data_IF_406344575217
#
_entry.id   IF_406344575217
#
_cell.length_a   1.000
_cell.length_b   1.000
_cell.length_c   1.000
_cell.angle_alpha   90.00
_cell.angle_beta   90.00
_cell.angle_gamma   90.00
#
_symmetry.space_group_name_H-M   'P 1'
#
loop_
_entity.id
_entity.type
_entity.pdbx_description
1 polymer ?
#
# COMPACT_ATOMS: atom_id res chain seq x y z
N UNK A 1 -51.73 2.50 0.09
CA UNK A 1 -50.21 2.48 -0.52
C UNK A 1 -50.04 1.95 -1.88
N UNK A 2 -50.14 1.91 -2.56
CA UNK A 2 -48.99 0.42 -3.38
C UNK A 2 -48.00 0.21 -2.92
N UNK A 3 -47.37 -0.93 -2.75
CA UNK A 3 -46.56 -1.42 -3.12
C UNK A 3 -45.75 -1.44 -4.04
N UNK A 4 -45.11 -0.79 -4.19
CA UNK A 4 -44.57 -0.87 -6.06
C UNK A 4 -43.21 -2.30 -6.18
N UNK A 5 -44.06 -3.37 -6.34
CA UNK A 5 -43.00 -4.45 -6.49
C UNK A 5 -41.81 -3.96 -7.34
N UNK A 6 -40.61 -4.02 -6.19
CA UNK A 6 -39.22 -4.11 -7.02
C UNK A 6 -38.82 -4.90 -7.98
N UNK A 7 -38.82 -5.19 -9.09
CA UNK A 7 -38.29 -5.80 -9.83
C UNK A 7 -36.77 -5.68 -10.50
N UNK A 8 -35.55 -6.98 -9.27
CA UNK A 8 -34.91 -6.68 -9.74
C UNK A 8 -34.48 -7.47 -10.91
N UNK A 9 -33.43 -6.55 -11.68
CA UNK A 9 -32.69 -7.83 -12.86
C UNK A 9 -31.94 -8.24 -12.53
N UNK A 10 -31.17 -8.80 -11.97
CA UNK A 10 -30.26 -9.77 -12.01
C UNK A 10 -30.08 -10.29 -9.88
N UNK A 11 -29.56 -11.31 -10.49
CA UNK A 11 -28.99 -11.67 -8.56
C UNK A 11 -27.14 -11.52 -8.97
N UNK A 12 -27.32 -11.13 -7.55
CA UNK A 12 -25.76 -10.64 -7.78
C UNK A 12 -25.08 -11.19 -7.07
N UNK A 13 -23.72 -12.05 -6.61
CA UNK A 13 -23.21 -12.75 -5.28
C UNK A 13 -21.73 -11.46 -5.36
N UNK A 14 -21.39 -10.86 -4.19
CA UNK A 14 -19.79 -10.11 -3.71
C UNK A 14 -19.50 -11.15 -3.35
N UNK A 15 -18.32 -11.44 -3.57
CA UNK A 15 -17.42 -12.46 -2.39
C UNK A 15 -16.33 -11.46 -1.91
N UNK A 16 -16.16 -11.39 -0.58
CA UNK A 16 -15.10 -10.54 0.05
C UNK A 16 -15.96 -8.88 0.66
N UNK A 17 -16.07 -8.73 1.81
CA UNK A 17 -16.75 -7.64 2.56
C UNK A 17 -15.74 -6.91 2.81
N UNK A 18 -14.66 -6.26 1.90
CA UNK A 18 -13.71 -5.75 2.00
C UNK A 18 -13.91 -4.18 1.43
N UNK A 19 -12.87 -3.39 0.88
CA UNK A 19 -13.23 -1.98 0.20
C UNK A 19 -13.88 -2.00 -1.08
N UNK A 20 -13.64 -2.36 -1.76
CA UNK A 20 -13.95 -2.42 -3.08
C UNK A 20 -15.16 -3.66 -3.16
N UNK A 21 -15.88 -4.36 -1.96
CA UNK A 21 -16.81 -5.42 -2.48
C UNK A 21 -18.12 -4.44 -1.71
N UNK A 22 -17.72 -3.44 -0.60
CA UNK A 22 -18.65 -3.14 -0.01
C UNK A 22 -19.32 -1.86 -0.93
N UNK A 23 -18.57 -1.38 -1.48
CA UNK A 23 -18.82 -0.33 -2.46
C UNK A 23 -19.58 -0.72 -3.37
N UNK A 24 -19.08 -2.04 -4.52
CA UNK A 24 -19.72 -3.04 -5.39
C UNK A 24 -20.96 -3.64 -4.93
N UNK A 25 -21.20 -3.47 -3.73
CA UNK A 25 -22.41 -4.18 -2.89
C UNK A 25 -23.76 -2.94 -3.22
N UNK A 26 -23.31 -2.02 -2.07
CA UNK A 26 -24.19 -0.78 -2.23
C UNK A 26 -24.41 0.07 -3.57
N UNK A 27 -23.67 0.11 -4.41
CA UNK A 27 -23.77 0.29 -6.22
C UNK A 27 -24.75 -0.32 -6.93
N UNK A 28 -24.19 -2.07 -7.02
CA UNK A 28 -25.31 -3.36 -7.25
C UNK A 28 -26.71 -3.13 -6.70
N UNK A 29 -27.21 -2.86 -5.21
CA UNK A 29 -28.21 -3.30 -4.83
C UNK A 29 -29.33 -2.50 -5.44
N UNK A 30 -28.97 -1.07 -6.13
CA UNK A 30 -30.12 -0.35 -6.62
C UNK A 30 -30.92 -0.93 -7.49
N UNK A 31 -30.52 -1.71 -8.28
CA UNK A 31 -31.30 -2.86 -9.23
C UNK A 31 -31.06 -3.79 -9.52
N UNK A 32 -30.56 -4.42 -8.68
CA UNK A 32 -30.01 -6.22 -8.28
C UNK A 32 -30.63 -7.13 -6.42
N UNK A 33 -30.93 -8.08 -7.19
CA UNK A 33 -30.90 -8.62 -5.53
C UNK A 33 -29.13 -8.56 -5.06
N UNK A 34 -28.82 -8.34 -4.27
CA UNK A 34 -27.16 -8.49 -3.61
C UNK A 34 -27.44 -9.15 -2.94
N UNK A 35 -25.99 -10.35 -2.87
CA UNK A 35 -25.85 -10.85 -1.56
C UNK A 35 -24.13 -10.91 -1.18
N UNK A 36 -23.64 -9.93 -0.31
CA UNK A 36 -22.55 -9.76 0.43
C UNK A 36 -21.85 -11.01 1.22
N UNK A 37 -20.76 -11.74 1.12
CA UNK A 37 -20.63 -12.89 1.49
C UNK A 37 -18.74 -12.81 1.77
N UNK A 38 -18.75 -12.66 3.24
CA UNK A 38 -17.09 -12.70 4.01
C UNK A 38 -17.05 -13.53 4.72
N UNK A 39 -15.51 -14.48 4.65
CA UNK A 39 -15.54 -15.66 5.54
C UNK A 39 -15.13 -14.99 7.17
N UNK A 40 -14.61 -13.45 7.57
CA UNK A 40 -14.58 -12.96 8.93
C UNK A 40 -15.92 -12.79 9.24
N UNK A 41 -16.27 -12.34 10.26
CA UNK A 41 -17.69 -12.02 11.88
C UNK A 41 -17.71 -10.56 10.80
N UNK A 42 -16.49 -10.38 11.22
CA UNK A 42 -16.41 -8.53 11.08
C UNK A 42 -16.42 -7.78 9.28
N UNK A 43 -17.08 -7.58 8.17
CA UNK A 43 -16.42 -6.59 7.15
C UNK A 43 -15.51 -5.48 6.99
N UNK A 44 -15.03 -5.65 6.07
CA UNK A 44 -13.84 -4.07 6.33
C UNK A 44 -13.12 -4.37 6.86
N UNK A 45 -12.35 -5.51 7.48
CA UNK A 45 -11.36 -6.06 8.46
C UNK A 45 -9.85 -5.19 7.95
N UNK A 46 -9.52 -5.02 6.81
CA UNK A 46 -8.36 -4.62 6.50
C UNK A 46 -8.47 -3.03 6.28
N UNK A 47 -9.55 -2.32 6.28
CA UNK A 47 -9.93 -0.46 6.51
C UNK A 47 -9.69 -0.54 7.60
N UNK A 48 -9.76 -1.23 8.85
CA UNK A 48 -9.62 -0.90 10.36
C UNK A 48 -7.67 -0.74 10.71
N UNK A 49 -6.79 -1.25 9.41
CA UNK A 49 -5.82 -1.14 10.41
C UNK A 49 -5.04 -0.57 8.83
N UNK A 50 -5.91 0.38 8.56
CA UNK A 50 -5.00 1.35 7.55
C UNK A 50 -5.15 2.59 8.13
N UNK A 51 -3.99 3.41 7.53
CA UNK A 51 -3.26 4.68 8.43
C UNK A 51 -3.16 4.45 9.42
N UNK A 52 -3.02 3.23 10.14
CA UNK A 52 -2.34 3.40 12.10
C UNK A 52 -3.89 3.21 12.47
N UNK A 53 -4.61 2.68 12.39
CA UNK A 53 -6.11 2.87 12.53
C UNK A 53 -7.04 3.94 12.45
N UNK A 54 -6.44 5.10 11.53
CA UNK A 54 -7.01 6.25 11.57
C UNK A 54 -8.02 5.84 9.63
N UNK A 55 -7.54 5.05 8.76
CA UNK A 55 -7.71 5.07 7.62
C UNK A 55 -7.71 6.26 6.46
N UNK A 56 -6.17 6.44 6.04
CA UNK A 56 -6.10 7.77 4.76
C UNK A 56 -7.35 6.77 4.18
N UNK A 57 -8.35 7.75 3.29
CA UNK A 57 -9.53 6.90 2.96
C UNK A 57 -9.39 7.35 1.19
N UNK A 58 -8.61 8.75 1.28
CA UNK A 58 -8.75 9.11 0.17
C UNK A 58 -7.16 9.92 0.07
N UNK A 59 -7.26 10.36 -1.32
CA UNK A 59 -6.27 11.29 -1.77
C UNK A 59 -6.67 12.76 -3.08
N UNK A 60 -6.34 13.69 -3.05
CA UNK A 60 -6.98 14.63 -3.41
C UNK A 60 -5.88 14.15 -4.83
N UNK A 61 -4.66 14.19 -5.20
CA UNK A 61 -3.64 13.75 -6.11
C UNK A 61 -3.88 12.61 -6.62
N UNK A 62 -4.79 11.40 -6.32
CA UNK A 62 -5.39 10.29 -7.06
C UNK A 62 -4.91 10.83 -8.85
N UNK A 63 -3.88 10.24 -8.94
CA UNK A 63 -3.84 10.02 -11.10
C UNK A 63 -2.80 9.08 -10.63
N UNK A 64 -2.29 8.43 -11.62
CA UNK A 64 -2.27 7.15 -12.51
C UNK A 64 -0.37 6.83 -11.92
N UNK A 65 0.36 8.08 -11.87
CA UNK A 65 1.73 8.58 -11.25
C UNK A 65 2.26 8.02 -10.06
N UNK A 66 0.95 7.64 -8.91
CA UNK A 66 1.15 7.59 -7.79
C UNK A 66 1.15 5.46 -8.26
N UNK A 67 0.85 4.92 -9.08
CA UNK A 67 0.36 3.92 -9.23
C UNK A 67 1.45 2.76 -9.91
N UNK A 68 1.45 1.25 -9.78
CA UNK A 68 2.40 0.73 -10.29
C UNK A 68 1.32 -0.03 -11.22
N UNK A 69 1.60 -0.33 -12.26
CA UNK A 69 0.57 -1.78 -12.97
C UNK A 69 1.64 -2.41 -14.30
N UNK A 70 1.04 -3.79 -14.94
CA UNK A 70 1.85 -4.04 -15.83
C UNK A 70 1.11 -3.17 -17.26
N UNK A 71 -0.36 -2.68 -16.81
CA UNK A 71 -1.23 -2.15 -17.92
C UNK A 71 -1.70 -0.39 -17.45
N UNK A 72 -0.21 0.07 -17.36
CA UNK A 72 -0.80 1.27 -16.81
C UNK A 72 -1.77 2.64 -17.32
N UNK A 73 -1.16 2.61 -18.56
CA UNK A 73 -2.20 3.01 -19.73
C UNK A 73 -3.82 2.87 -19.29
N UNK A 74 -4.39 1.74 -19.18
CA UNK A 74 -5.30 1.32 -18.92
C UNK A 74 -6.06 2.04 -17.55
N UNK A 75 -5.17 2.61 -16.88
CA UNK A 75 -5.92 2.97 -15.19
C UNK A 75 -6.24 3.96 -15.78
N UNK A 76 -5.89 5.03 -16.96
CA UNK A 76 -5.80 6.30 -17.21
C UNK A 76 -7.68 6.65 -17.56
N UNK A 77 -8.09 5.65 -18.07
CA UNK A 77 -9.31 4.96 -17.83
C UNK A 77 -10.20 4.73 -16.89
N UNK A 78 -9.92 3.69 -15.91
CA UNK A 78 -10.11 3.95 -14.87
C UNK A 78 -10.35 5.12 -13.47
N UNK A 79 -9.29 5.75 -13.44
CA UNK A 79 -9.09 6.87 -12.68
C UNK A 79 -8.95 8.13 -13.19
N UNK A 80 -10.66 8.71 -13.57
CA UNK A 80 -10.56 9.36 -14.17
C UNK A 80 -11.24 10.68 -13.45
N UNK A 81 -11.73 12.23 -13.88
CA UNK A 81 -11.64 12.72 -13.10
C UNK A 81 -13.28 12.99 -12.34
N UNK A 82 -14.53 12.14 -13.69
CA UNK A 82 -15.91 11.63 -13.62
C UNK A 82 -15.87 10.62 -12.35
N UNK A 83 -14.82 9.54 -12.25
CA UNK A 83 -15.19 8.68 -11.01
C UNK A 83 -14.65 9.17 -9.67
N UNK A 84 -13.50 9.86 -9.95
CA UNK A 84 -12.79 10.73 -8.29
C UNK A 84 -13.91 11.28 -7.77
N UNK A 85 -14.89 12.25 -8.57
CA UNK A 85 -15.84 13.18 -7.83
C UNK A 85 -17.21 12.57 -7.60
N UNK A 86 -17.00 10.96 -7.99
CA UNK A 86 -17.80 10.38 -7.67
C UNK A 86 -18.12 9.92 -6.02
N UNK A 87 -16.48 9.65 -5.79
CA UNK A 87 -16.24 9.16 -4.86
C UNK A 87 -16.18 9.45 -4.10
N UNK A 88 -15.68 11.05 -3.87
CA UNK A 88 -16.17 11.93 -2.81
C UNK A 88 -17.39 11.82 -2.93
N UNK A 89 -18.40 12.28 -3.73
CA UNK A 89 -19.61 12.90 -3.08
C UNK A 89 -20.75 11.34 -2.32
N UNK A 90 -19.59 10.37 -2.58
CA UNK A 90 -20.30 9.06 -2.41
C UNK A 90 -19.71 8.77 -0.63
N UNK A 91 -18.75 9.44 -0.28
CA UNK A 91 -18.05 9.71 0.94
C UNK A 91 -18.65 10.72 1.98
N UNK A 92 -19.38 11.67 0.95
CA UNK A 92 -20.37 12.79 1.47
C UNK A 92 -21.43 12.47 2.08
N UNK A 93 -22.24 11.50 0.71
CA UNK A 93 -23.71 10.64 1.23
C UNK A 93 -23.63 9.97 2.73
N UNK A 94 -22.71 9.26 2.53
CA UNK A 94 -22.53 8.53 3.73
C UNK A 94 -22.03 9.37 5.00
N UNK A 95 -22.16 10.76 5.13
CA UNK A 95 -21.77 11.49 6.23
C UNK A 95 -20.25 12.02 6.89
N UNK A 96 -19.52 11.48 6.15
CA UNK A 96 -17.67 11.03 6.33
C UNK A 96 -17.76 12.91 6.30
N UNK A 97 -17.08 13.46 7.53
CA UNK A 97 -16.34 14.65 7.39
C UNK A 97 -15.09 14.32 6.96
N UNK A 98 -14.24 15.25 5.84
CA UNK A 98 -12.93 14.99 5.42
C UNK A 98 -12.13 16.05 6.37
N UNK A 99 -11.11 15.11 7.27
CA UNK A 99 -10.02 16.26 7.79
C UNK A 99 -8.63 15.61 6.88
N UNK A 100 -8.26 16.93 6.02
CA UNK A 100 -7.38 17.26 5.43
C UNK A 100 -6.29 17.12 6.22
N UNK A 101 -4.95 16.52 5.32
CA UNK A 101 -3.55 17.38 5.68
C UNK A 101 -2.69 16.82 4.82
N UNK A 102 -2.51 18.37 4.11
CA UNK A 102 -1.50 18.04 2.57
C UNK A 102 -2.76 17.79 1.71
N UNK A 103 -2.42 16.92 0.84
CA UNK A 103 -3.36 15.72 -0.05
C UNK A 103 -4.22 14.47 0.95
N UNK A 104 -4.33 14.16 1.77
CA UNK A 104 -4.58 13.00 2.26
C UNK A 104 -5.93 13.53 3.17
N UNK A 105 -6.68 12.66 2.96
CA UNK A 105 -8.11 12.34 3.72
C UNK A 105 -8.14 11.60 4.48
N UNK A 106 -8.48 12.34 5.87
CA UNK A 106 -8.77 10.65 7.16
C UNK A 106 -10.05 11.49 7.52
N UNK A 107 -11.12 10.87 7.93
CA UNK A 107 -12.46 11.07 8.77
C UNK A 107 -11.95 11.73 9.63
N UNK A 108 -13.18 12.65 9.86
CA UNK A 108 -12.81 13.95 10.92
C UNK A 108 -12.71 13.12 12.37
N UNK A 109 -12.96 12.08 13.14
CA UNK A 109 -13.02 11.72 13.78
C UNK A 109 -11.58 11.42 14.21
N UNK A 110 -10.61 11.17 12.76
CA UNK A 110 -9.23 10.17 13.13
C UNK A 110 -9.61 8.20 13.65
N UNK A 111 -10.71 8.09 13.06
CA UNK A 111 -10.99 6.75 13.56
C UNK A 111 -11.37 5.75 12.20
N UNK A 112 -10.45 4.65 11.66
CA UNK A 112 -11.11 3.90 10.72
C UNK A 112 -12.40 3.25 10.71
N UNK A 113 -12.92 2.98 12.24
CA UNK A 113 -14.10 2.57 12.31
C UNK A 113 -15.29 3.58 11.97
N UNK A 114 -15.15 4.51 11.79
CA UNK A 114 -16.12 5.65 11.00
C UNK A 114 -16.43 5.47 10.17
N UNK A 115 -15.40 4.58 8.86
CA UNK A 115 -15.35 4.43 6.99
C UNK A 115 -15.90 3.17 7.63
N UNK A 116 -15.21 2.23 7.88
CA UNK A 116 -16.16 1.05 8.16
C UNK A 116 -17.55 1.01 8.01
N UNK A 117 -18.16 1.38 9.18
CA UNK A 117 -19.18 1.25 9.88
C UNK A 117 -20.21 1.98 8.81
N UNK A 118 -19.82 3.11 8.44
CA UNK A 118 -20.54 3.99 7.75
C UNK A 118 -21.03 2.90 6.28
N UNK A 119 -19.85 2.59 5.59
CA UNK A 119 -20.34 1.22 4.19
C UNK A 119 -21.33 0.44 4.98
N UNK A 120 -20.55 -0.38 6.14
CA UNK A 120 -21.89 -1.67 6.37
C UNK A 120 -23.16 -1.14 6.63
N UNK A 121 -23.17 -0.01 7.49
CA UNK A 121 -24.69 0.48 7.33
C UNK A 121 -25.32 0.86 6.23
N UNK A 122 -24.45 1.84 5.34
CA UNK A 122 -25.28 1.79 4.07
C UNK A 122 -25.45 0.52 3.21
N UNK A 123 -24.91 -0.31 2.98
CA UNK A 123 -25.32 -1.59 2.26
C UNK A 123 -26.29 -2.17 3.20
N UNK A 124 -26.41 -2.78 5.04
CA UNK A 124 -27.85 -3.31 5.30
C UNK A 124 -28.67 -2.07 4.60
N UNK A 125 -28.72 -0.97 4.85
CA UNK A 125 -29.91 0.27 4.49
C UNK A 125 -30.37 0.46 2.98
N UNK A 126 -29.02 -0.72 1.96
CA UNK A 126 -29.49 -0.64 0.71
C UNK A 126 -30.14 -1.92 0.23
N UNK A 127 -30.68 -2.48 1.15
CA UNK A 127 -31.06 -3.88 1.11
C UNK A 127 -29.88 -5.15 0.94
N UNK A 128 -28.93 -4.84 0.69
CA UNK A 128 -27.46 -6.09 0.71
C UNK A 128 -27.77 -6.85 1.83
N UNK A 129 -28.19 -8.14 1.21
CA UNK A 129 -28.28 -9.61 2.25
C UNK A 129 -26.75 -9.90 2.91
N UNK A 130 -26.44 -9.91 3.51
CA UNK A 130 -24.87 -9.78 4.47
C UNK A 130 -25.28 -11.28 5.09
N UNK A 131 -23.90 -12.10 4.34
CA UNK A 131 -23.42 -13.45 4.82
C UNK A 131 -22.12 -13.52 5.25
N UNK A 132 -21.83 -13.21 7.04
CA UNK A 132 -20.63 -12.99 7.66
C UNK A 132 -20.31 -14.49 7.94
N UNK A 133 -19.27 -14.95 8.61
CA UNK A 133 -17.89 -16.03 9.04
C UNK A 133 -19.06 -17.42 7.48
N UNK A 134 -18.70 -17.08 6.80
CA UNK A 134 -19.57 -18.02 5.66
C UNK A 134 -18.08 -17.93 4.38
N UNK A 135 -17.19 -18.69 4.18
CA UNK A 135 -16.12 -18.78 3.38
C UNK A 135 -16.85 -19.50 2.10
N UNK A 136 -16.34 -18.92 0.71
CA UNK A 136 -16.68 -19.95 -0.69
C UNK A 136 -15.29 -20.56 -0.58
N UNK A 137 -16.17 -22.04 -1.45
CA UNK A 137 -15.17 -23.00 -1.06
C UNK A 137 -15.01 -23.78 -2.90
N UNK A 138 -15.79 -22.72 -3.79
CA UNK A 138 -15.82 -23.17 -5.19
C UNK A 138 -16.65 -22.20 -5.58
N UNK A 139 -16.51 -21.88 -7.13
CA UNK A 139 -16.86 -21.28 -7.54
C UNK A 139 -16.69 -21.85 -9.39
N UNK A 140 -18.17 -22.27 -9.80
CA UNK A 140 -18.84 -22.84 -11.01
C UNK A 140 -19.46 -22.17 -12.28
N UNK A 141 -19.11 -22.53 -13.37
CA UNK A 141 -20.14 -22.06 -14.29
C UNK A 141 -21.47 -23.10 -14.13
N UNK A 142 -22.28 -22.58 -13.88
CA UNK A 142 -23.49 -23.50 -14.15
C UNK A 142 -24.76 -22.79 -15.19
N UNK A 143 -24.78 -23.25 -16.77
CA UNK A 143 -25.67 -22.56 -17.77
C UNK A 143 -25.22 -21.49 -17.93
N UNK A 144 -25.72 -20.45 -17.80
CA UNK A 144 -25.44 -19.06 -18.06
C UNK A 144 -25.58 -18.34 -16.76
N UNK A 145 -25.27 -19.24 -15.57
CA UNK A 145 -25.64 -18.49 -14.14
C UNK A 145 -24.38 -18.86 -13.54
N UNK A 146 -24.10 -18.78 -12.09
CA UNK A 146 -23.02 -19.16 -11.82
C UNK A 146 -23.28 -19.92 -10.51
N UNK A 147 -22.50 -20.78 -10.01
CA UNK A 147 -22.85 -22.27 -8.64
C UNK A 147 -21.98 -22.19 -7.84
N UNK A 148 -22.53 -21.66 -6.71
CA UNK A 148 -21.15 -20.80 -5.32
C UNK A 148 -20.99 -22.28 -4.16
N UNK A 149 -20.27 -22.72 -3.86
CA UNK A 149 -20.56 -23.67 -2.77
C UNK A 149 -19.87 -22.80 -2.03
N UNK A 150 -20.46 -22.76 -0.45
CA UNK A 150 -19.91 -22.19 0.45
C UNK A 150 -19.91 -22.90 1.82
N UNK A 151 -19.25 -22.67 2.69
CA UNK A 151 -18.82 -23.69 3.99
C UNK A 151 -20.16 -24.05 4.60
N UNK A 152 -21.53 -23.21 4.24
CA UNK A 152 -22.88 -23.56 4.75
C UNK A 152 -23.74 -24.23 3.72
N UNK A 153 -23.44 -23.88 2.32
CA UNK A 153 -24.91 -23.89 1.72
C UNK A 153 -24.09 -23.17 0.23
N UNK A 154 -25.19 -23.91 -0.63
CA UNK A 154 -24.80 -23.62 -2.32
C UNK A 154 -26.08 -22.67 -2.53
N UNK A 155 -24.95 -21.58 -3.20
CA UNK A 155 -25.56 -20.52 -3.67
C UNK A 155 -25.73 -20.12 -5.39
N UNK A 156 -27.08 -19.94 -6.06
CA UNK A 156 -26.78 -19.58 -7.74
C UNK A 156 -27.16 -18.35 -7.78
N UNK A 157 -26.60 -17.60 -8.89
CA UNK A 157 -26.29 -16.77 -9.13
C UNK A 157 -26.59 -15.91 -10.98
N UNK A 158 -26.53 -15.17 -10.82
CA UNK A 158 -26.73 -14.82 -12.60
C UNK A 158 -25.03 -13.70 -12.67
N UNK A 159 -24.46 -13.25 -11.57
CA UNK A 159 -23.23 -12.10 -11.79
C UNK A 159 -22.76 -12.68 -10.73
N UNK A 160 -21.40 -12.51 -10.67
CA UNK A 160 -20.58 -12.54 -9.49
C UNK A 160 -19.30 -11.02 -9.28
N UNK A 161 -19.23 -10.65 -8.27
CA UNK A 161 -18.02 -9.85 -8.20
C UNK A 161 -16.74 -10.39 -7.67
N UNK A 162 -15.76 -10.37 -7.75
CA UNK A 162 -14.51 -10.92 -7.25
C UNK A 162 -13.96 -9.71 -6.37
N UNK A 163 -14.45 -9.66 -5.10
CA UNK A 163 -14.03 -8.66 -4.53
C UNK A 163 -12.70 -8.69 -3.07
N UNK A 164 -12.33 -10.31 -2.90
CA UNK A 164 -12.01 -10.86 -2.70
C UNK A 164 -9.97 -10.16 -1.64
N UNK A 165 -9.56 -9.30 -2.50
CA UNK A 165 -8.26 -8.74 -2.09
C UNK A 165 -7.28 -9.53 -2.41
N UNK A 166 -5.97 -9.13 -2.30
CA UNK A 166 -4.64 -9.90 -2.40
C UNK A 166 -4.81 -11.15 -1.36
N UNK A 167 -3.17 -11.59 -1.37
CA UNK A 167 -2.00 -12.21 -0.67
C UNK A 167 -1.86 -11.31 0.55
N UNK A 168 -1.69 -10.28 0.95
CA UNK A 168 -1.03 -9.02 1.77
C UNK A 168 -1.75 -8.93 2.99
N UNK A 169 -1.34 -9.10 4.08
CA UNK A 169 -1.59 -9.20 5.76
C UNK A 169 -2.82 -10.76 5.81
N UNK A 170 -2.34 -11.68 5.25
CA UNK A 170 -3.66 -13.03 5.60
C UNK A 170 -4.25 -12.76 6.68
N UNK A 171 -4.08 -11.85 7.87
CA UNK A 171 -4.87 -12.22 9.01
C UNK A 171 -6.13 -11.61 9.15
N UNK A 172 -5.83 -10.56 7.89
CA UNK A 172 -7.32 -10.19 7.33
C UNK A 172 -8.50 -10.67 6.71
N UNK A 173 -8.13 -11.77 6.40
CA UNK A 173 -8.60 -12.75 5.53
C UNK A 173 -8.26 -12.69 3.90
N UNK A 174 -7.49 -11.84 3.60
CA UNK A 174 -6.69 -11.65 2.55
C UNK A 174 -6.08 -13.29 2.03
N UNK A 175 -6.26 -13.81 1.60
CA UNK A 175 -5.23 -15.14 1.56
C UNK A 175 -4.72 -15.35 -0.21
N UNK A 176 -5.13 -14.81 -1.06
CA UNK A 176 -4.87 -14.81 -2.40
C UNK A 176 -5.92 -16.14 -3.53
N UNK A 177 -6.94 -16.56 -2.54
CA UNK A 177 -8.11 -17.57 -3.17
C UNK A 177 -8.86 -16.48 -4.16
N UNK A 178 -8.88 -15.38 -4.48
CA UNK A 178 -9.29 -14.74 -5.08
C UNK A 178 -8.63 -15.42 -7.26
N UNK A 179 -7.19 -14.92 -6.74
CA UNK A 179 -6.79 -15.64 -8.04
C UNK A 179 -6.58 -16.98 -8.42
N UNK A 180 -6.68 -18.13 -7.78
CA UNK A 180 -6.99 -19.04 -7.81
C UNK A 180 -8.34 -19.14 -8.89
N UNK A 181 -9.73 -18.90 -8.13
CA UNK A 181 -10.92 -18.05 -8.89
C UNK A 181 -10.72 -17.59 -10.18
N UNK A 182 -10.33 -16.36 -9.85
CA UNK A 182 -9.72 -15.91 -11.45
C UNK A 182 -8.89 -16.64 -12.73
N UNK A 183 -7.90 -17.56 -12.10
CA UNK A 183 -7.10 -18.43 -12.73
C UNK A 183 -8.20 -19.10 -13.45
N UNK A 184 -8.99 -19.64 -13.03
CA UNK A 184 -10.05 -20.85 -13.13
C UNK A 184 -10.46 -20.86 -14.36
N UNK A 185 -10.71 -19.35 -14.32
CA UNK A 185 -12.19 -18.97 -15.48
C UNK A 185 -11.19 -18.03 -16.40
N UNK A 186 -9.53 -18.40 -16.34
CA UNK A 186 -8.60 -18.28 -17.73
C UNK A 186 -7.97 -16.77 -17.55
N UNK A 187 -8.25 -15.98 -16.45
CA UNK A 187 -7.36 -14.86 -16.43
C UNK A 187 -5.59 -15.32 -16.03
N UNK A 188 -5.10 -14.49 -16.54
CA UNK A 188 -3.70 -14.32 -16.32
C UNK A 188 -3.47 -13.63 -15.34
N UNK A 189 -2.70 -14.56 -14.20
CA UNK A 189 -1.91 -13.87 -12.52
C UNK A 189 -0.53 -13.27 -12.60
N UNK A 190 -0.70 -11.90 -12.86
CA UNK A 190 1.16 -11.23 -12.90
C UNK A 190 1.69 -11.62 -11.20
N UNK A 191 2.98 -12.38 -11.51
CA UNK A 191 2.80 -12.98 -10.19
C UNK A 191 3.08 -11.47 -8.91
N UNK A 192 1.51 -12.13 -7.79
CA UNK A 192 1.55 -11.03 -6.33
C UNK A 192 2.55 -11.29 -5.34
N UNK A 193 3.29 -10.31 -5.73
CA UNK A 193 4.30 -10.29 -5.01
C UNK A 193 4.44 -8.90 -3.27
N UNK A 194 4.81 -9.23 -2.14
CA UNK A 194 4.42 -8.10 -1.11
C UNK A 194 5.00 -6.52 -1.44
N UNK A 195 4.37 -6.11 -1.07
CA UNK A 195 4.37 -4.26 -1.49
C UNK A 195 4.19 -3.38 0.02
N UNK A 196 4.42 -2.60 -0.28
CA UNK A 196 4.05 -1.51 0.72
C UNK A 196 4.69 -2.27 2.49
N UNK A 197 5.35 -2.78 2.15
CA UNK A 197 6.09 -3.43 3.50
C UNK A 197 8.14 -3.30 4.07
N UNK A 198 8.61 -3.63 4.71
CA UNK A 198 9.98 -3.49 5.36
C UNK A 198 10.82 -4.15 4.50
N UNK A 199 11.93 -3.46 4.54
CA UNK A 199 13.17 -4.20 3.36
C UNK A 199 14.05 -4.77 4.41
N UNK A 200 15.03 -5.94 4.17
CA UNK A 200 15.59 -6.86 5.26
C UNK A 200 17.13 -6.31 4.19
N UNK A 201 18.06 -6.03 5.13
CA UNK A 201 19.03 -5.16 4.30
C UNK A 201 20.56 -6.56 5.14
N UNK A 202 21.29 -6.34 4.41
CA UNK A 202 22.84 -7.27 4.42
C UNK A 202 23.48 -6.31 5.60
N UNK A 203 23.81 -6.74 6.49
CA UNK A 203 24.88 -5.93 7.89
C UNK A 203 24.96 -5.94 9.14
N UNK A 204 26.08 -5.89 9.72
CA UNK A 204 26.28 -6.87 11.13
C UNK A 204 26.17 -5.20 12.13
N UNK A 205 25.63 -4.46 11.88
CA UNK A 205 24.99 -3.34 13.44
C UNK A 205 23.91 -3.26 12.89
N UNK A 206 22.70 -3.87 12.45
CA UNK A 206 21.55 -3.08 12.70
C UNK A 206 20.77 -3.21 14.53
N UNK A 207 21.24 -4.16 15.05
CA UNK A 207 20.94 -4.24 16.38
C UNK A 207 21.28 -2.60 17.07
N UNK A 208 22.48 -2.07 16.80
CA UNK A 208 23.08 -0.64 17.40
C UNK A 208 21.92 0.43 17.21
N UNK A 209 21.39 0.31 15.47
CA UNK A 209 20.74 1.66 15.13
C UNK A 209 18.86 1.44 15.54
N UNK A 210 18.69 0.19 15.81
CA UNK A 210 17.24 -0.47 15.69
C UNK A 210 16.28 0.78 17.17
N UNK A 211 15.20 1.65 16.30
CA UNK A 211 14.28 1.59 17.26
C UNK A 211 14.70 3.31 16.83
N UNK A 212 15.10 3.38 15.87
CA UNK A 212 15.93 5.34 15.42
C UNK A 212 14.69 5.59 14.14
N UNK A 213 13.74 6.78 14.30
CA UNK A 213 13.55 7.36 13.19
C UNK A 213 14.16 8.79 13.19
N UNK A 214 13.95 8.82 11.66
CA UNK A 214 15.05 9.77 11.13
C UNK A 214 14.52 10.45 9.43
N UNK A 215 14.58 11.75 9.53
CA UNK A 215 14.24 12.59 8.08
C UNK A 215 15.24 12.01 7.16
N UNK A 216 14.82 11.10 6.20
CA UNK A 216 16.23 11.14 4.91
C UNK A 216 15.65 11.30 3.75
N UNK A 217 16.17 11.02 2.65
CA UNK A 217 16.02 10.43 1.20
C UNK A 217 16.65 8.80 1.00
N UNK A 218 16.16 8.31 0.61
CA UNK A 218 16.69 6.51 -0.09
C UNK A 218 16.37 6.66 -1.05
N UNK A 219 17.48 6.54 -1.89
CA UNK A 219 17.88 5.77 -3.28
C UNK A 219 18.09 4.56 -3.42
N UNK A 220 17.26 3.79 -4.80
CA UNK A 220 16.45 2.42 -5.04
C UNK A 220 18.05 2.26 -6.31
N UNK A 221 18.70 1.62 -5.84
CA UNK A 221 19.90 0.77 -7.22
C UNK A 221 19.47 -0.32 -7.65
N UNK A 222 18.79 -0.56 -8.54
CA UNK A 222 19.02 -1.98 -9.40
C UNK A 222 20.12 -2.09 -10.19
N UNK A 223 20.94 -3.14 -9.88
CA UNK A 223 22.16 -3.64 -10.87
C UNK A 223 22.91 -2.40 -11.15
N UNK A 224 22.91 -1.73 -10.15
CA UNK A 224 24.09 -0.48 -9.86
C UNK A 224 23.38 0.91 -10.63
N UNK A 225 22.09 0.39 -11.43
CA UNK A 225 21.45 1.82 -11.61
C UNK A 225 20.37 2.30 -11.10
N UNK A 226 20.21 3.50 -10.78
CA UNK A 226 19.50 4.54 -9.56
C UNK A 226 17.89 4.40 -10.46
N UNK A 227 16.88 3.96 -9.97
CA UNK A 227 15.83 3.61 -10.20
C UNK A 227 14.80 4.30 -9.64
N UNK A 228 14.78 4.89 -8.35
CA UNK A 228 13.76 5.74 -7.81
C UNK A 228 14.63 6.57 -6.75
N UNK A 229 13.98 7.80 -6.05
CA UNK A 229 14.33 8.55 -4.99
C UNK A 229 13.15 8.71 -4.33
N UNK A 230 12.93 7.91 -2.39
CA UNK A 230 11.87 8.49 -2.17
C UNK A 230 12.75 9.16 -0.89
N UNK A 231 11.84 10.14 -0.65
CA UNK A 231 11.84 11.04 0.82
C UNK A 231 10.59 10.84 2.30
N UNK A 232 11.10 10.85 3.58
CA UNK A 232 10.44 10.95 4.89
C UNK A 232 10.78 10.43 5.44
N UNK A 233 10.01 10.09 6.76
CA UNK A 233 10.74 9.18 7.70
C UNK A 233 10.88 7.78 7.39
N UNK A 234 12.05 7.47 8.20
CA UNK A 234 12.60 5.95 8.15
C UNK A 234 12.58 5.62 9.40
N UNK A 235 12.37 4.10 9.94
CA UNK A 235 12.36 3.34 10.89
C UNK A 235 13.13 2.35 10.57
N UNK A 236 14.57 2.64 11.19
CA UNK A 236 15.56 1.64 11.27
C UNK A 236 15.38 0.27 12.39
N UNK A 237 15.65 -0.63 12.00
CA UNK A 237 15.24 -1.59 12.41
C UNK A 237 16.40 -2.50 13.19
N UNK A 238 16.05 -3.74 13.53
CA UNK A 238 17.33 -4.64 13.65
C UNK A 238 17.55 -5.82 13.09
N UNK A 239 16.70 -5.94 11.52
CA UNK A 239 17.44 -6.58 10.27
C UNK A 239 17.30 -5.66 9.38
N UNK A 240 17.18 -4.68 9.40
CA UNK A 240 16.56 -3.56 8.05
C UNK A 240 16.02 -2.07 8.63
N UNK A 241 15.41 -2.07 7.22
CA UNK A 241 14.82 -0.58 7.51
C UNK A 241 13.17 -1.11 6.81
N UNK A 242 12.13 0.29 7.93
CA UNK A 242 10.97 0.72 7.72
C UNK A 242 10.83 1.79 7.85
N UNK A 243 9.08 2.26 7.39
CA UNK A 243 8.71 3.79 6.71
C UNK A 243 7.99 4.18 5.95
N UNK A 244 8.08 4.96 5.89
CA UNK A 244 6.87 5.38 4.56
C UNK A 244 7.79 5.67 3.03
N UNK A 245 9.10 6.55 3.11
CA UNK A 245 10.26 6.30 2.15
C UNK A 245 10.67 4.88 1.77
N UNK A 246 10.51 3.83 2.42
CA UNK A 246 10.82 2.61 2.61
C UNK A 246 9.98 1.58 1.51
N UNK A 247 8.40 2.37 1.71
CA UNK A 247 7.27 1.44 1.56
C UNK A 247 6.97 2.22 0.04
N UNK A 248 7.01 3.81 -0.36
CA UNK A 248 7.07 3.50 -1.47
C UNK A 248 8.35 2.94 -2.75
N UNK A 249 9.36 2.31 -2.05
CA UNK A 249 10.32 1.76 -2.42
C UNK A 249 9.85 0.28 -3.14
N UNK A 250 9.61 -0.42 -1.90
CA UNK A 250 8.87 -1.95 -1.63
C UNK A 250 8.59 -2.30 -2.76
N UNK A 251 7.26 -2.26 -3.65
CA UNK A 251 6.85 -2.95 -4.82
C UNK A 251 8.14 -2.63 -5.69
N UNK A 252 9.18 -1.60 -6.03
CA UNK A 252 9.74 -1.98 -7.14
C UNK A 252 10.79 -3.33 -6.42
N UNK A 253 11.72 -3.21 -5.25
CA UNK A 253 12.21 -4.07 -4.86
C UNK A 253 11.99 -5.46 -4.71
N UNK A 254 10.53 -5.63 -4.75
CA UNK A 254 10.25 -7.33 -4.31
C UNK A 254 10.29 -7.63 -5.80
N UNK A 255 9.81 -6.80 -6.62
CA UNK A 255 9.83 -6.97 -8.64
C UNK A 255 11.42 -7.23 -9.03
N UNK A 256 11.63 -6.75 -8.40
CA UNK A 256 13.79 -6.74 -8.55
C UNK A 256 14.00 -8.07 -8.06
N UNK A 257 13.95 -8.10 -6.82
CA UNK A 257 14.05 -9.69 -5.99
C UNK A 257 13.54 -10.54 -6.67
N UNK A 258 12.74 -10.67 -7.09
CA UNK A 258 11.86 -11.82 -7.64
C UNK A 258 12.38 -12.11 -9.59
N UNK A 259 12.98 -11.13 -10.18
CA UNK A 259 13.47 -11.17 -11.36
C UNK A 259 14.89 -11.11 -11.05
N UNK A 260 15.55 -12.09 -10.06
CA UNK A 260 16.69 -12.02 -9.74
C UNK A 260 17.96 -10.84 -9.50
N UNK A 261 17.07 -9.60 -9.46
CA UNK A 261 18.22 -8.30 -9.84
C UNK A 261 18.73 -8.08 -8.32
N UNK A 262 19.92 -7.62 -8.51
CA UNK A 262 21.07 -6.96 -7.56
C UNK A 262 20.26 -5.58 -6.81
N UNK A 263 19.82 -5.33 -5.60
CA UNK A 263 18.46 -4.84 -4.92
C UNK A 263 19.88 -3.76 -4.05
N UNK A 264 20.18 -2.56 -4.02
CA UNK A 264 20.63 -1.65 -3.03
C UNK A 264 20.08 -0.63 -2.60
N UNK A 265 19.96 -0.15 -1.47
CA UNK A 265 19.05 0.92 -1.41
C UNK A 265 20.76 2.09 -0.75
N UNK A 266 20.76 3.10 -0.94
CA UNK A 266 21.45 4.30 -0.35
C UNK A 266 20.96 5.36 1.00
N UNK A 267 21.15 5.62 1.97
CA UNK A 267 20.64 6.07 2.49
C UNK A 267 21.51 7.53 2.93
N UNK A 268 20.32 8.71 3.06
CA UNK A 268 21.09 10.14 3.37
C UNK A 268 20.32 10.56 4.56
N UNK A 269 20.89 10.42 5.72
CA UNK A 269 20.31 11.13 7.05
C UNK A 269 20.53 12.63 7.24
N UNK A 270 21.64 13.35 6.00
CA UNK A 270 21.42 14.67 6.16
C UNK A 270 20.85 15.74 5.10
N UNK A 271 20.14 14.95 4.42
CA UNK A 271 19.36 15.39 3.41
C UNK A 271 18.71 16.51 3.92
N UNK A 272 18.16 16.62 4.98
CA UNK A 272 17.30 17.58 5.50
C UNK A 272 18.20 19.23 5.53
N UNK A 273 19.76 19.10 6.09
CA UNK A 273 20.60 20.13 5.83
C UNK A 273 20.92 20.81 4.23
N UNK A 274 20.45 19.68 3.07
CA UNK A 274 21.06 19.82 1.38
C UNK A 274 22.46 19.24 1.82
N UNK A 275 23.36 18.49 2.59
CA UNK A 275 24.61 17.59 2.62
C UNK A 275 23.87 16.34 1.37
N UNK A 276 24.69 16.17 0.33
CA UNK A 276 24.35 14.83 -0.71
C UNK A 276 25.68 14.32 -0.78
N UNK A 277 26.64 14.41 -0.22
CA UNK A 277 28.14 13.93 -0.57
C UNK A 277 29.05 14.55 0.46
N UNK A 278 29.88 13.43 0.89
CA UNK A 278 31.12 13.93 1.54
C UNK A 278 32.36 14.85 1.30
N UNK A 279 32.10 16.08 0.31
CA UNK A 279 33.14 16.77 0.04
C UNK A 279 31.87 18.59 0.70
N UNK A 280 30.56 18.33 0.67
CA UNK A 280 29.42 19.24 1.18
C UNK A 280 29.63 19.12 2.87
N UNK A 281 29.58 17.55 3.19
CA UNK A 281 29.72 17.45 4.62
C UNK A 281 30.67 18.02 5.28
N UNK A 282 32.02 17.84 4.73
CA UNK A 282 33.67 18.12 5.34
C UNK A 282 33.19 19.72 5.37
N UNK A 283 32.83 20.25 4.43
CA UNK A 283 32.74 22.04 4.30
C UNK A 283 31.70 22.33 5.21
N UNK A 284 30.47 21.96 5.55
CA UNK A 284 29.46 21.75 6.57
C UNK A 284 30.25 22.01 8.04
N UNK A 285 30.78 20.86 8.42
CA UNK A 285 31.27 20.74 9.27
C UNK A 285 32.99 21.21 10.07
N UNK A 286 33.45 21.71 8.63
CA UNK A 286 34.43 22.76 9.11
C UNK A 286 33.93 23.96 9.19
N UNK A 287 33.10 24.55 8.45
CA UNK A 287 31.80 25.73 9.24
C UNK A 287 31.48 25.96 10.04
N UNK A 288 30.92 24.66 11.00
CA UNK A 288 30.07 24.39 11.76
C UNK A 288 30.94 24.62 13.40
N UNK A 289 32.71 23.85 13.24
CA UNK A 289 33.64 23.59 13.95
C UNK A 289 33.65 24.87 14.32
N UNK A 290 34.11 25.83 13.64
CA UNK A 290 34.34 27.28 13.74
C UNK A 290 33.35 28.13 14.57
N UNK A 291 31.98 27.64 14.03
CA UNK A 291 30.94 29.19 14.96
C UNK A 291 30.74 28.06 16.50
N UNK A 292 31.01 27.07 16.67
CA UNK A 292 31.15 26.44 17.82
C UNK A 292 31.82 25.94 18.61
N UNK A 293 32.84 26.58 18.61
CA UNK A 293 34.70 26.19 19.40
C UNK A 293 34.62 25.20 20.35
N UNK A 294 35.66 24.81 20.07
CA UNK A 294 36.03 23.54 21.39
C UNK A 294 35.30 22.89 21.31
N UNK A 295 34.28 21.71 20.74
CA UNK A 295 33.13 20.95 20.87
C UNK A 295 34.20 19.55 20.32
N UNK A 296 34.10 18.44 21.05
CA UNK A 296 34.29 17.16 20.54
C UNK A 296 33.54 16.76 18.97
N UNK A 297 33.44 16.08 18.25
CA UNK A 297 32.67 15.36 17.37
C UNK A 297 31.93 14.96 17.46
N UNK A 298 31.69 14.39 18.47
CA UNK A 298 30.55 14.08 18.75
C UNK A 298 29.39 15.14 19.30
N UNK A 299 30.08 16.13 19.92
CA UNK A 299 29.23 17.41 19.94
C UNK A 299 28.84 18.31 19.29
N UNK A 300 29.37 18.24 18.26
CA UNK A 300 29.33 18.52 16.34
C UNK A 300 28.13 18.14 15.86
N UNK A 301 27.90 17.03 15.97
CA UNK A 301 27.28 15.79 15.58
C UNK A 301 25.55 15.90 15.85
N UNK A 302 25.59 16.11 17.86
CA UNK A 302 24.64 15.93 18.42
C UNK A 302 23.68 17.69 17.97
N UNK A 303 22.34 17.26 18.27
CA UNK A 303 21.22 18.25 17.32
C UNK A 303 21.08 17.92 15.86
N UNK A 304 21.88 17.26 15.23
CA UNK A 304 21.38 17.14 14.27
C UNK A 304 20.96 15.47 13.78
N UNK A 305 22.45 14.57 14.30
CA UNK A 305 21.40 12.91 14.43
C UNK A 305 21.25 12.90 15.79
N UNK A 306 20.83 11.54 15.64
CA UNK A 306 20.33 10.39 17.34
C UNK A 306 21.38 10.10 17.51
N UNK A 307 21.45 9.77 19.10
CA UNK A 307 22.68 9.89 19.70
C UNK A 307 22.90 8.34 19.61
N UNK A 308 22.51 7.17 19.29
CA UNK A 308 23.10 6.12 18.56
C UNK A 308 23.56 6.25 17.03
N UNK A 309 22.99 6.51 16.29
CA UNK A 309 23.93 6.84 14.83
C UNK A 309 25.06 7.45 15.26
N UNK A 310 24.90 8.38 16.07
CA UNK A 310 26.62 9.27 16.17
C UNK A 310 27.51 8.35 16.99
N UNK A 311 26.90 7.46 17.70
CA UNK A 311 28.04 6.18 17.99
C UNK A 311 28.37 5.10 17.07
N UNK A 312 27.38 4.68 16.80
CA UNK A 312 27.57 3.86 15.82
C UNK A 312 28.30 4.29 14.65
N UNK A 313 28.25 5.55 13.71
CA UNK A 313 29.09 5.63 12.43
C UNK A 313 30.41 6.35 13.05
N UNK A 314 30.43 6.73 13.92
CA UNK A 314 31.98 7.22 14.56
C UNK A 314 32.78 5.80 15.23
N UNK A 315 31.84 4.57 15.61
CA UNK A 315 32.86 3.50 15.43
C UNK A 315 32.94 2.69 14.30
N UNK A 316 32.08 2.95 13.21
CA UNK A 316 32.76 2.03 12.45
C UNK A 316 33.88 3.29 11.37
N UNK A 317 33.70 4.32 11.71
CA UNK A 317 34.91 5.47 10.87
C UNK A 317 36.11 5.13 12.09
N UNK A 318 36.10 4.47 13.20
CA UNK A 318 37.14 4.82 13.79
C UNK A 318 37.93 5.86 14.38
N UNK A 319 36.48 6.63 14.78
CA UNK A 319 37.20 8.01 15.13
C UNK A 319 36.29 7.89 16.54
N UNK A 320 37.63 8.55 17.50
CA UNK A 320 36.95 8.55 18.70
C UNK A 320 36.03 9.76 19.26
N UNK A 321 35.10 9.34 20.16
CA UNK A 321 34.22 10.43 20.15
C UNK A 321 34.62 11.29 20.92
N UNK A 322 35.61 11.68 21.53
CA UNK A 322 35.90 12.87 22.12
C UNK A 322 36.97 14.03 21.74
N UNK A 323 37.16 13.12 20.12
CA UNK A 323 38.28 13.52 19.61
C UNK A 323 38.16 15.54 18.72
N UNK A 324 38.81 16.54 18.66
CA UNK A 324 38.61 17.55 17.91
C UNK A 324 38.43 17.20 16.40
N UNK A 325 37.00 18.07 16.01
CA UNK A 325 36.93 17.73 14.35
C UNK A 325 38.56 18.05 13.78
N UNK A 326 39.24 19.17 14.00
CA UNK A 326 40.04 19.53 13.27
C UNK A 326 41.59 18.41 13.77
N UNK A 327 41.02 17.32 14.23
CA UNK A 327 42.17 16.68 14.89
C UNK A 327 42.07 14.85 13.85
N UNK A 328 40.96 15.05 13.18
CA UNK A 328 40.43 13.92 12.42
C UNK A 328 41.18 13.82 11.65
N UNK A 329 41.95 12.62 10.83
CA UNK A 329 42.66 13.15 9.44
C UNK A 329 41.04 13.04 8.47
N UNK A 330 41.13 13.49 6.82
CA UNK A 330 40.82 13.43 5.46
C UNK A 330 40.34 12.69 5.63
N UNK A 331 40.51 10.78 5.29
CA UNK A 331 40.03 9.84 5.38
C UNK A 331 38.95 9.67 6.19
N UNK A 332 39.44 9.52 7.29
CA UNK A 332 38.10 9.81 8.42
C UNK A 332 36.93 10.23 8.34
N UNK A 333 37.33 11.37 7.70
CA UNK A 333 36.17 12.73 7.89
C UNK A 333 35.72 12.41 6.26
N UNK A 334 35.93 11.80 5.36
CA UNK A 334 35.84 11.19 3.87
C UNK A 334 34.64 9.82 4.57
N UNK A 335 35.25 9.18 4.68
CA UNK A 335 34.53 7.67 5.21
C UNK A 335 33.25 8.22 6.04
N UNK A 336 33.44 8.88 7.63
CA UNK A 336 32.17 9.41 8.18
C UNK A 336 31.56 10.11 7.16
N UNK A 337 31.60 11.05 6.39
CA UNK A 337 30.77 11.72 5.49
C UNK A 337 29.66 11.23 4.12
N UNK A 338 30.48 9.96 4.20
CA UNK A 338 30.16 8.94 2.72
C UNK A 338 28.59 8.04 3.68
N UNK A 339 29.29 7.51 5.03
CA UNK A 339 28.18 6.76 5.74
C UNK A 339 26.96 7.60 6.34
N UNK A 340 27.25 9.22 6.24
CA UNK A 340 25.81 9.45 6.61
C UNK A 340 25.18 10.36 5.46
N UNK A 341 25.78 10.23 4.40
CA UNK A 341 25.23 11.00 3.10
C UNK A 341 24.83 9.67 1.84
N UNK A 342 25.53 8.33 2.16
CA UNK A 342 25.63 7.85 0.71
C UNK A 342 26.03 6.09 1.47
N UNK A 343 24.67 5.77 2.44
CA UNK A 343 25.27 4.86 3.16
C UNK A 343 24.27 3.50 2.36
N UNK A 344 25.25 3.09 1.85
CA UNK A 344 24.84 1.76 0.58
C UNK A 344 24.61 0.55 1.40
N UNK A 345 23.27 -0.14 1.17
CA UNK A 345 23.12 -1.61 1.54
C UNK A 345 22.41 -2.42 0.66
N UNK A 346 22.65 -3.12 0.71
CA UNK A 346 22.51 -4.21 -0.13
C UNK A 346 21.00 -4.58 0.87
N UNK A 347 19.88 -5.24 -0.66
CA UNK A 347 18.61 -5.81 0.39
C UNK A 347 18.98 -7.18 -0.02
N UNK A 348 18.44 -7.80 1.17
CA UNK A 348 18.83 -9.42 0.88
C UNK A 348 17.08 -9.77 0.61
N UNK A 349 15.84 -9.14 1.38
CA UNK A 349 14.50 -9.75 0.81
C UNK A 349 13.49 -8.02 1.51
N UNK A 350 12.49 -9.16 1.41
CA UNK A 350 11.26 -8.04 2.54
C UNK A 350 10.83 -8.87 3.77
N UNK A 351 10.08 -8.36 4.44
CA UNK A 351 8.97 -9.35 5.47
C UNK A 351 8.11 -9.88 5.12
N UNK A 352 8.27 -9.75 3.66
CA UNK A 352 7.21 -10.86 3.24
C UNK A 352 4.98 -10.40 3.47
N UNK A 353 4.60 -11.24 2.57
CA UNK A 353 2.86 -11.09 2.90
C UNK A 353 2.76 -10.64 4.04
N UNK A 354 2.94 -11.63 5.07
CA UNK A 354 2.03 -11.36 6.57
C UNK A 354 2.54 -9.70 7.01
N UNK A 355 3.25 -8.75 6.66
CA UNK A 355 4.11 -7.50 6.84
C UNK A 355 3.25 -6.97 5.56
N UNK A 356 3.32 -6.78 4.56
CA UNK A 356 3.00 -6.22 3.58
C UNK A 356 1.29 -5.77 3.72
N UNK A 357 0.91 -4.37 3.09
CA UNK A 357 0.09 -3.62 3.22
C UNK A 357 -0.92 -4.15 2.23
N UNK A 358 -0.07 -4.06 1.03
CA UNK A 358 -0.88 -4.41 -0.51
C UNK A 358 0.63 -5.63 -1.17
N UNK A 359 -0.26 -5.75 -2.24
CA UNK A 359 0.44 -6.53 -2.98
C UNK A 359 0.83 -5.78 -4.97
N UNK A 360 1.84 -6.37 -4.68
CA UNK A 360 2.47 -5.73 -6.45
C UNK A 360 1.98 -7.10 -7.36
N UNK A 361 1.18 -6.58 -8.31
CA UNK A 361 0.86 -7.69 -9.32
C UNK A 361 -0.69 -8.45 -9.07
N UNK A 362 -1.39 -9.37 -9.57
CA UNK A 362 -2.16 -9.68 -9.63
C UNK A 362 -3.47 -10.06 -11.02
N UNK A 363 -4.15 -10.15 -10.73
CA UNK A 363 -5.41 -10.35 -12.53
C UNK A 363 -5.13 -9.05 -13.53
N UNK A 364 -4.48 -9.71 -14.47
CA UNK A 364 -3.89 -8.73 -15.27
C UNK A 364 -5.40 -7.78 -16.16
N UNK A 365 -4.65 -6.09 -15.61
CA UNK A 365 -5.79 -5.10 -15.99
C UNK A 365 -6.16 -5.33 -17.75
N UNK A 366 -5.22 -5.63 -18.61
CA UNK A 366 -5.52 -5.83 -20.05
C UNK A 366 -7.02 -6.79 -20.27
N UNK A 367 -7.14 -7.74 -19.68
CA UNK A 367 -8.40 -8.60 -18.96
C UNK A 367 -9.11 -8.54 -18.71
N UNK A 368 -9.84 -7.11 -18.28
CA UNK A 368 -10.87 -6.04 -17.67
C UNK A 368 -11.60 -5.34 -18.37
N UNK A 369 -12.64 -4.93 -18.80
CA UNK A 369 -13.48 -3.86 -19.05
C UNK A 369 -13.41 -2.68 -18.31
N UNK A 370 -12.33 -1.99 -19.10
CA UNK A 370 -11.70 -0.55 -17.75
C UNK A 370 -13.45 0.26 -17.36
N UNK A 371 -14.28 0.12 -18.27
CA UNK A 371 -15.43 1.08 -17.87
C UNK A 371 -16.64 0.40 -16.84
N UNK A 372 -16.31 -0.92 -16.95
CA UNK A 372 -17.21 -1.61 -16.25
C UNK A 372 -17.04 -3.22 -14.96
N UNK A 373 -15.53 -3.05 -15.05
CA UNK A 373 -14.79 -4.12 -14.29
C UNK A 373 -15.16 -5.57 -14.37
N UNK A 374 -15.86 -5.39 -15.76
CA UNK A 374 -16.41 -6.82 -16.29
C UNK A 374 -15.30 -7.65 -16.83
N UNK A 375 -15.43 -9.06 -16.54
CA UNK A 375 -14.04 -9.96 -17.29
C UNK A 375 -13.97 -9.98 -18.67
N UNK A 376 -13.02 -9.82 -19.47
CA UNK A 376 -13.47 -9.93 -21.07
C UNK A 376 -13.19 -11.54 -21.51
N UNK A 377 -13.13 -12.22 -20.66
CA UNK A 377 -13.12 -13.93 -20.71
C UNK A 377 -14.27 -14.67 -19.98
N UNK A 378 -14.95 -14.04 -19.15
CA UNK A 378 -15.83 -14.76 -18.34
C UNK A 378 -16.86 -13.70 -18.72
N UNK A 379 -18.50 -13.69 -19.24
CA UNK A 379 -19.47 -12.85 -19.33
C UNK A 379 -20.25 -12.93 -17.65
N UNK A 380 -20.69 -12.02 -16.97
CA UNK A 380 -21.05 -11.73 -15.83
C UNK A 380 -20.21 -12.11 -14.52
N UNK A 381 -18.59 -12.13 -14.65
CA UNK A 381 -17.81 -11.97 -13.91
C UNK A 381 -17.08 -10.60 -13.59
N UNK A 382 -17.12 -9.77 -12.49
CA UNK A 382 -16.15 -9.05 -12.69
C UNK A 382 -15.85 -9.06 -11.14
N UNK A 383 -14.26 -7.80 -11.69
CA UNK A 383 -12.81 -8.52 -10.66
C UNK A 383 -12.60 -6.97 -10.13
N UNK A 384 -12.84 -6.47 -9.09
CA UNK A 384 -12.13 -5.40 -8.03
C UNK A 384 -11.25 -5.43 -7.29
N UNK A 385 -10.71 -4.29 -7.19
CA UNK A 385 -10.25 -3.78 -6.18
C UNK A 385 -8.39 -4.09 -5.77
N UNK A 386 -7.99 -4.37 -4.77
CA UNK A 386 -6.13 -5.30 -4.36
C UNK A 386 -6.47 -6.48 -5.35
N UNK A 387 -7.49 -7.04 -5.89
CA UNK A 387 -7.38 -8.31 -6.52
C UNK A 387 -6.90 -8.47 -8.04
N UNK A 388 -6.78 -7.20 -8.67
CA UNK A 388 -6.10 -6.39 -9.85
C UNK A 388 -4.27 -6.50 -9.62
N UNK A 389 -3.53 -6.45 -11.06
CA UNK A 389 -2.88 -5.95 -11.17
C UNK A 389 -2.34 -4.05 -10.96
N UNK A 390 -2.85 -3.93 -9.72
CA UNK A 390 -2.69 -2.13 -9.90
C UNK A 390 -2.04 -1.92 -8.10
N UNK A 391 -1.48 -1.58 -7.85
CA UNK A 391 -0.69 -1.08 -6.01
C UNK A 391 -0.52 0.26 -6.65
N UNK A 392 -0.64 0.89 -5.28
CA UNK A 392 -0.30 2.37 -5.35
C UNK A 392 0.61 2.43 -4.12
N UNK A 393 1.29 3.67 -4.18
CA UNK A 393 2.00 4.61 -2.67
C UNK A 393 1.09 4.63 -1.89
N UNK A 394 2.16 4.50 -0.51
CA UNK A 394 1.16 5.19 0.71
C UNK A 394 0.67 6.24 0.21
N UNK A 395 -0.43 6.35 0.76
CA UNK A 395 -1.22 7.56 0.69
C UNK A 395 -2.70 8.03 -0.11
N UNK A 396 -3.68 6.68 1.07
CA UNK A 396 -5.12 6.74 -0.08
C UNK A 396 -5.28 6.22 -0.99
N UNK A 397 -3.58 6.26 -1.50
CA UNK A 397 -4.21 5.33 -3.63
C UNK A 397 -4.98 4.26 -3.44
N UNK A 398 -4.31 3.03 -2.68
CA UNK A 398 -5.02 1.81 -2.78
C UNK A 398 -6.97 1.75 -2.67
N UNK A 399 -6.80 2.61 -1.21
CA UNK A 399 -7.94 2.70 -1.00
C UNK A 399 -8.85 3.03 -2.23
N UNK A 400 -8.29 4.28 -2.74
CA UNK A 400 -9.23 5.22 -3.64
C UNK A 400 -8.66 4.18 -5.17
N UNK A 401 -8.38 3.42 -5.61
CA UNK A 401 -8.70 2.13 -6.45
C UNK A 401 -9.62 1.20 -6.11
N UNK A 402 -9.50 0.99 -5.00
CA UNK A 402 -10.59 0.27 -4.73
C UNK A 402 -11.97 0.48 -4.27
N UNK A 403 -11.94 1.63 -4.46
CA UNK A 403 -13.41 2.37 -4.26
C UNK A 403 -13.96 2.84 -5.49
N UNK A 404 -13.15 3.11 -6.42
CA UNK A 404 -13.48 3.53 -7.89
C UNK A 404 -13.70 2.11 -8.42
N UNK A 405 -13.08 1.13 -8.83
CA UNK A 405 -12.97 0.13 -9.13
C UNK A 405 -14.46 -1.17 -8.73
N UNK A 406 -14.59 -0.92 -6.98
CA UNK A 406 -16.13 -1.33 -6.69
C UNK A 406 -17.41 -0.15 -7.28
N UNK A 407 -17.19 0.72 -7.34
CA UNK A 407 -18.22 1.47 -7.75
C UNK A 407 -18.83 1.11 -9.31
N UNK A 408 -17.45 1.19 -10.08
CA UNK A 408 -17.82 0.97 -11.62
C UNK A 408 -18.31 -0.67 -11.68
N UNK A 409 -18.03 -1.38 -11.12
CA UNK A 409 -18.63 -2.89 -10.95
C UNK A 409 -20.09 -2.99 -10.44
N UNK A 410 -19.97 -2.47 -9.30
CA UNK A 410 -21.69 -2.06 -9.00
C UNK A 410 -22.54 -1.04 -10.04
N UNK A 411 -21.77 -0.20 -9.89
CA UNK A 411 -23.20 0.54 -11.26
C UNK A 411 -23.35 -0.13 -12.27
N UNK A 412 -22.76 -0.75 -12.74
CA UNK A 412 -22.37 -1.57 -14.49
C UNK A 412 -23.01 -2.95 -14.42
N UNK A 413 -23.53 -3.61 -13.27
CA UNK A 413 -23.82 -4.81 -13.63
C UNK A 413 -25.75 -4.65 -13.10
#
# INVERSE_FOLDING_TARGET
MYEREVVFMASVLVIGGGASGLVASIYASLNNKVILIDKNNNLGKKILMTGNGKCNYWNKDISTIHYNSSDIDLLNKIINNENKLEIENFFKRLGIVPKIRDSYYYPASNQATSIQTALVLEAELSGVEILNNEEVLSVDKYNDKYKVITSNREIVVDKIVLATGSKACPKTGSTGYGYEIASKFGHTIVEPLPALVQLRLDGKYFKEWAGIRSDVSVKLYENNKLIKEARGEIQLTDYGVSGICVFQLSSLVSRGLYNSYKEEIEINFLNSLNIYNEVDFIKYFDDRNILVKNRTVSQLLDGILNYKLINLFLKISMIDRNIKWEDISKDKKLLLGRLLTKNRLLVNDTNGFDSAQVCSGGVKLSEINTATMESLKQKGLYIVGELLDVDGECGGFNLGFAWISGYLAGKNI
#
